data_IF_209552503617
#
_entry.id   IF_209552503617
#
_cell.length_a   1.000
_cell.length_b   1.000
_cell.length_c   1.000
_cell.angle_alpha   90.00
_cell.angle_beta   90.00
_cell.angle_gamma   90.00
#
_symmetry.space_group_name_H-M   'P 1'
#
loop_
_entity.id
_entity.type
_entity.pdbx_description
1 polymer ?
#
# COMPACT_ATOMS: atom_id res chain seq x y z
N UNK A 1 -16.40 15.45 3.38
CA UNK A 1 -15.89 13.80 3.65
C UNK A 1 -14.49 14.18 4.77
N UNK A 2 -14.78 12.70 5.82
CA UNK A 2 -14.10 12.99 7.02
C UNK A 2 -12.96 11.86 6.11
N UNK A 3 -11.32 12.29 7.43
CA UNK A 3 -10.66 10.82 6.74
C UNK A 3 -11.07 9.59 6.95
N UNK A 4 -12.18 9.34 7.39
CA UNK A 4 -12.68 7.51 7.87
C UNK A 4 -13.23 7.75 6.26
N UNK A 5 -13.64 8.39 5.50
CA UNK A 5 -14.68 7.96 4.60
C UNK A 5 -13.72 8.01 3.53
N UNK A 6 -12.63 9.18 3.34
CA UNK A 6 -11.41 9.29 2.19
C UNK A 6 -10.54 7.99 2.40
N UNK A 7 -10.62 7.34 2.95
CA UNK A 7 -9.84 6.04 3.08
C UNK A 7 -10.32 4.67 3.26
N UNK A 8 -11.67 4.81 3.17
CA UNK A 8 -12.61 3.95 3.20
C UNK A 8 -12.69 3.84 1.41
N UNK A 9 -12.92 4.58 0.81
CA UNK A 9 -12.79 5.19 -0.36
C UNK A 9 -11.76 4.37 -1.50
N UNK A 10 -10.56 5.43 -1.04
CA UNK A 10 -9.57 4.60 -1.46
C UNK A 10 -9.25 3.13 -1.46
N UNK A 11 -9.71 2.46 -0.17
CA UNK A 11 -8.86 1.07 0.12
C UNK A 11 -10.49 0.33 -1.15
N UNK A 12 -11.76 0.93 -0.77
CA UNK A 12 -12.93 0.09 -1.91
C UNK A 12 -12.10 0.23 -3.02
N UNK A 13 -12.04 1.33 -3.69
CA UNK A 13 -11.93 1.45 -4.99
C UNK A 13 -10.72 0.71 -5.77
N UNK A 14 -9.35 0.49 -4.46
CA UNK A 14 -8.34 -0.43 -5.23
C UNK A 14 -8.53 -1.97 -5.18
N UNK A 15 -9.40 -2.10 -3.95
CA UNK A 15 -10.12 -4.12 -4.21
C UNK A 15 -10.80 -4.25 -5.06
N UNK A 16 -11.60 -2.98 -5.36
CA UNK A 16 -12.36 -3.35 -6.81
C UNK A 16 -11.79 -3.11 -8.03
N UNK A 17 -10.34 -2.63 -8.33
CA UNK A 17 -9.81 -2.61 -9.39
C UNK A 17 -9.97 -1.51 -10.34
N UNK A 18 -10.47 -0.02 -9.25
CA UNK A 18 -10.82 1.00 -9.87
C UNK A 18 -9.94 2.21 -9.78
N UNK A 19 -8.69 2.14 -10.49
CA UNK A 19 -7.59 2.84 -10.33
C UNK A 19 -8.05 4.47 -10.67
N UNK A 20 -8.90 5.01 -10.69
CA UNK A 20 -9.33 6.39 -11.39
C UNK A 20 -10.07 7.19 -10.05
N UNK A 21 -10.50 5.55 -8.88
CA UNK A 21 -11.87 5.91 -7.98
C UNK A 21 -10.53 5.87 -6.72
N UNK A 22 -9.27 5.41 -6.73
CA UNK A 22 -8.28 5.40 -5.94
C UNK A 22 -7.54 6.69 -6.45
N UNK A 23 -6.97 7.16 -7.53
CA UNK A 23 -6.37 8.63 -8.06
C UNK A 23 -6.69 9.67 -7.27
N UNK A 24 -8.46 9.51 -7.23
CA UNK A 24 -9.55 11.19 -7.19
C UNK A 24 -9.31 11.09 -5.45
N UNK A 25 -8.90 10.16 -4.58
CA UNK A 25 -8.60 10.00 -3.15
C UNK A 25 -7.72 11.19 -2.87
N UNK A 26 -6.41 11.41 -4.29
CA UNK A 26 -5.29 11.96 -4.14
C UNK A 26 -5.27 13.44 -4.62
N UNK A 27 -4.56 14.42 -4.23
CA UNK A 27 -3.80 15.46 -4.91
C UNK A 27 -3.67 15.07 -6.01
N UNK A 28 -3.33 15.71 -6.93
CA UNK A 28 -2.94 16.05 -8.47
C UNK A 28 -1.30 15.71 -8.68
N UNK A 29 -0.50 16.07 -7.67
CA UNK A 29 0.40 15.98 -7.31
C UNK A 29 1.16 15.20 -6.02
N UNK A 30 -0.34 14.07 -5.69
CA UNK A 30 -0.29 13.16 -4.74
C UNK A 30 0.80 11.88 -5.13
N UNK A 31 1.23 11.56 -4.02
CA UNK A 31 2.59 10.17 -4.12
C UNK A 31 1.58 8.71 -3.39
N UNK A 32 1.82 7.85 -3.84
CA UNK A 32 1.44 6.70 -3.45
C UNK A 32 2.78 5.89 -3.20
N UNK A 33 2.97 5.63 -2.19
CA UNK A 33 4.52 4.73 -1.72
C UNK A 33 3.91 3.23 -1.26
N UNK A 34 4.44 1.95 -2.40
CA UNK A 34 3.43 1.04 -1.91
C UNK A 34 4.64 -0.03 -1.92
N UNK A 35 4.44 -0.95 -0.94
CA UNK A 35 5.77 -1.69 -0.55
C UNK A 35 6.00 -2.84 -1.49
N UNK A 36 5.62 -3.01 -2.44
CA UNK A 36 5.57 -4.12 -3.37
C UNK A 36 6.64 -3.16 -4.79
N UNK A 37 5.89 -2.18 -5.06
CA UNK A 37 5.90 -2.07 -6.85
C UNK A 37 6.28 -0.63 -6.54
N UNK A 38 7.52 0.52 -5.38
CA UNK A 38 7.46 1.69 -5.08
C UNK A 38 6.61 2.77 -5.53
N UNK A 39 7.21 3.80 -5.60
CA UNK A 39 6.40 5.34 -6.50
C UNK A 39 5.67 5.62 -7.08
N UNK A 40 4.45 5.95 -7.10
CA UNK A 40 3.54 6.11 -8.14
C UNK A 40 2.55 7.99 -7.92
N UNK A 41 3.56 8.61 -8.21
CA UNK A 41 3.18 9.87 -8.46
C UNK A 41 1.76 10.36 -9.54
N UNK A 42 0.99 11.18 -8.90
CA UNK A 42 -0.02 11.51 -9.60
C UNK A 42 -1.74 10.60 -10.40
N UNK A 43 -2.56 11.67 -11.06
CA UNK A 43 -3.32 10.44 -11.25
C UNK A 43 -2.99 9.41 -12.08
N UNK A 44 -2.64 9.62 -13.27
CA UNK A 44 -2.13 8.10 -14.41
C UNK A 44 -1.19 6.98 -13.81
N UNK A 45 -0.10 7.42 -13.20
CA UNK A 45 0.48 6.28 -12.21
C UNK A 45 0.12 5.66 -11.15
N UNK A 46 -1.13 6.46 -10.34
CA UNK A 46 -1.84 6.10 -9.64
C UNK A 46 -2.46 5.00 -10.22
N UNK A 47 -3.59 4.96 -11.00
CA UNK A 47 -4.39 4.53 -11.65
C UNK A 47 -3.69 3.27 -12.46
N UNK A 48 -2.64 3.40 -12.85
CA UNK A 48 -1.57 2.28 -13.67
C UNK A 48 -0.93 1.49 -12.53
N UNK A 49 -0.91 1.78 -11.34
CA UNK A 49 -0.39 1.03 -9.89
C UNK A 49 -2.03 0.22 -9.47
N UNK A 50 -2.96 0.79 -9.74
CA UNK A 50 -3.64 -0.54 -9.26
C UNK A 50 -4.05 -1.09 -10.67
N UNK A 51 -4.18 -0.88 -11.23
CA UNK A 51 -4.76 -1.68 -12.61
C UNK A 51 -3.95 -2.57 -13.61
N UNK A 52 -2.74 -1.80 -13.34
CA UNK A 52 -1.58 -3.07 -14.34
C UNK A 52 -0.36 -3.20 -14.03
N UNK A 53 -0.63 -2.97 -11.94
CA UNK A 53 0.20 -3.76 -10.86
C UNK A 53 -0.66 -4.92 -10.28
N UNK A 54 -1.41 -3.76 -9.25
CA UNK A 54 -2.30 -4.97 -8.07
C UNK A 54 -3.22 -6.16 -9.23
N UNK A 55 -4.01 -5.74 -10.35
CA UNK A 55 -5.09 -6.21 -10.33
C UNK A 55 -4.66 -6.93 -11.24
N UNK A 56 -2.84 -7.12 -12.14
CA UNK A 56 -2.23 -8.25 -12.92
C UNK A 56 -1.82 -9.49 -11.97
N UNK A 57 -1.01 -8.78 -11.08
CA UNK A 57 -0.38 -9.58 -9.74
C UNK A 57 -1.50 -10.80 -9.21
N UNK A 58 -2.77 -10.39 -8.59
CA UNK A 58 -3.39 -11.06 -7.65
C UNK A 58 -4.89 -10.55 -8.12
N UNK A 59 -5.77 -11.56 -7.25
CA UNK A 59 -7.59 -11.20 -7.68
C UNK A 59 -8.13 -11.40 -6.17
N UNK A 60 -9.19 -11.37 -6.05
CA UNK A 60 -10.44 -11.13 -4.97
C UNK A 60 -9.40 -10.54 -3.88
N UNK A 61 -9.19 -9.56 -4.00
CA UNK A 61 -8.69 -8.29 -2.59
C UNK A 61 -9.85 -8.21 -1.59
N UNK A 62 -9.46 -8.05 -0.68
CA UNK A 62 -10.26 -7.83 0.49
C UNK A 62 -9.36 -6.84 1.90
N UNK A 63 -9.90 -5.87 1.43
CA UNK A 63 -8.88 -4.55 2.53
C UNK A 63 -10.00 -3.79 3.23
N UNK A 64 -10.29 -4.31 4.73
CA UNK A 64 -10.74 -3.79 5.70
C UNK A 64 -10.28 -2.89 6.64
N UNK A 65 -10.46 -1.84 6.57
CA UNK A 65 -10.33 -0.57 7.90
C UNK A 65 -10.63 -0.58 8.89
N UNK A 66 -9.54 -0.32 9.68
CA UNK A 66 -9.62 -0.39 11.48
C UNK A 66 -9.56 0.60 12.25
N UNK A 67 -10.64 1.91 12.79
CA UNK A 67 -10.14 2.53 13.31
C UNK A 67 -9.22 3.70 12.96
N UNK A 68 -9.80 4.23 12.14
CA UNK A 68 -9.13 5.31 11.13
C UNK A 68 -9.10 6.74 12.19
N UNK A 69 -7.88 7.51 12.40
CA UNK A 69 -7.60 8.55 13.50
C UNK A 69 -7.20 9.45 12.26
N UNK A 70 -7.40 10.73 12.67
CA UNK A 70 -6.22 11.79 12.42
C UNK A 70 -6.23 13.39 12.86
N UNK A 71 -5.12 13.57 12.91
CA UNK A 71 -4.70 14.56 13.77
C UNK A 71 -4.37 15.75 12.71
N UNK A 72 -4.97 16.94 12.98
CA UNK A 72 -4.07 17.90 11.81
C UNK A 72 -4.26 17.13 10.53
N UNK A 73 -3.38 17.88 9.81
CA UNK A 73 -2.90 17.35 8.41
C UNK A 73 -2.30 15.53 8.55
N UNK A 74 -2.49 14.97 9.02
CA UNK A 74 -2.31 13.60 9.11
C UNK A 74 -2.64 12.50 9.52
N UNK A 75 -3.54 11.52 8.87
CA UNK A 75 -3.90 10.42 9.01
C UNK A 75 -3.68 9.42 9.42
N UNK A 76 -4.22 8.05 9.91
CA UNK A 76 -3.68 7.12 10.56
C UNK A 76 -4.66 5.96 10.33
N UNK A 77 -4.48 4.50 9.87
CA UNK A 77 -5.47 3.64 9.53
C UNK A 77 -4.71 2.16 9.78
N UNK A 78 -5.19 1.70 10.73
CA UNK A 78 -4.53 0.17 10.73
C UNK A 78 -5.47 -0.88 9.80
N UNK A 79 -5.17 -1.39 9.19
CA UNK A 79 -5.91 -2.60 8.19
C UNK A 79 -5.20 -3.52 8.08
N UNK A 80 -6.24 -4.54 7.72
CA UNK A 80 -6.19 -5.83 7.71
C UNK A 80 -6.20 -6.19 5.44
N UNK A 81 -5.39 -6.82 5.16
CA UNK A 81 -5.03 -7.13 3.97
C UNK A 81 -5.25 -8.08 3.29
N UNK A 82 -5.98 -8.62 2.13
CA UNK A 82 -5.61 -9.78 2.26
C UNK A 82 -5.59 -10.18 -0.22
N UNK A 83 -5.35 -11.14 -0.54
CA UNK A 83 -5.48 -11.18 -2.00
C UNK A 83 -5.27 -12.56 -2.53
N UNK A 84 -5.59 -13.00 -3.18
CA UNK A 84 -5.21 -13.91 -4.29
C UNK A 84 -4.22 -13.85 -5.42
N UNK A 85 -3.02 -14.77 -5.05
CA UNK A 85 -2.23 -14.65 -5.97
C UNK A 85 -2.38 -15.23 -7.67
N UNK A 86 -1.59 -14.53 -8.40
CA UNK A 86 -2.13 -14.65 -9.97
C UNK A 86 -0.31 -15.25 -10.18
N UNK A 87 -0.14 -14.85 -9.43
CA UNK A 87 1.63 -15.21 -9.83
C UNK A 87 2.07 -16.59 -10.63
N UNK A 88 2.91 -16.64 -11.40
CA UNK A 88 3.31 -18.11 -11.54
C UNK A 88 4.13 -18.51 -11.13
N UNK A 89 3.56 -19.66 -10.34
CA UNK A 89 3.94 -20.66 -9.59
C UNK A 89 3.31 -20.35 -8.23
N UNK A 90 2.41 -19.15 -8.62
CA UNK A 90 1.67 -18.89 -6.68
C UNK A 90 0.53 -18.60 -7.02
N UNK A 91 0.04 -19.13 -8.20
CA UNK A 91 -1.33 -18.90 -8.63
C UNK A 91 -2.28 -19.48 -7.90
N UNK A 92 -3.97 -18.70 -7.21
CA UNK A 92 -4.61 -19.08 -6.58
C UNK A 92 -4.50 -19.68 -5.02
N UNK A 93 -3.23 -19.11 -4.67
CA UNK A 93 -2.87 -19.13 -3.06
C UNK A 93 -3.30 -17.74 -2.29
N UNK A 94 -3.88 -17.59 -1.32
CA UNK A 94 -4.27 -16.23 -0.68
C UNK A 94 -2.85 -16.18 0.15
N UNK A 95 -2.85 -14.57 0.40
CA UNK A 95 -2.07 -13.69 0.71
C UNK A 95 -2.41 -13.12 1.91
N UNK A 96 -2.04 -13.22 2.87
CA UNK A 96 -2.41 -11.34 3.71
C UNK A 96 -1.51 -11.25 4.64
N UNK A 97 -1.74 -9.82 5.16
CA UNK A 97 -0.73 -9.24 5.69
C UNK A 97 -1.71 -8.29 6.92
N UNK A 98 -1.17 -7.49 7.52
CA UNK A 98 -1.78 -6.44 8.43
C UNK A 98 -0.57 -5.27 8.17
N UNK A 99 -1.37 -3.53 8.42
CA UNK A 99 -0.37 -2.33 8.62
C UNK A 99 -1.11 -1.30 8.86
N UNK A 100 -0.20 -0.18 9.06
CA UNK A 100 -0.75 1.48 9.12
C UNK A 100 -0.54 1.74 7.83
N UNK A 101 -1.74 2.33 7.87
CA UNK A 101 -1.46 3.59 6.44
C UNK A 101 -1.32 4.66 7.47
N UNK A 102 -0.76 5.63 6.96
CA UNK A 102 0.14 6.95 6.55
C UNK A 102 -0.53 7.95 6.03
N UNK A 103 -0.93 8.84 6.23
CA UNK A 103 -1.33 9.64 5.29
C UNK A 103 -1.39 11.39 5.54
N UNK A 104 -0.53 12.33 4.62
CA UNK A 104 -0.35 13.54 5.04
C UNK A 104 -1.62 13.98 3.76
N UNK A 105 -2.68 14.56 4.80
CA UNK A 105 -3.60 15.32 4.06
C UNK A 105 -3.69 16.42 3.48
N UNK A 106 -4.09 17.43 3.02
CA UNK A 106 -4.16 18.26 1.85
C UNK A 106 -5.26 18.77 1.34
N UNK A 107 -6.28 19.88 1.77
CA UNK A 107 -7.39 20.21 1.22
C UNK A 107 -8.44 19.17 1.12
N UNK A 108 -8.57 17.88 2.41
CA UNK A 108 -8.66 16.92 2.18
C UNK A 108 -8.92 15.65 1.02
N UNK A 109 -7.98 16.04 0.44
CA UNK A 109 -7.24 14.95 -0.54
C UNK A 109 -5.57 14.19 0.56
N UNK A 110 -5.15 12.80 0.11
CA UNK A 110 -4.05 12.92 0.27
C UNK A 110 -3.31 13.15 -0.50
N UNK A 111 -2.10 13.80 0.11
CA UNK A 111 -0.72 14.61 -0.99
C UNK A 111 0.29 13.21 -0.36
N UNK A 112 -0.08 12.60 0.24
CA UNK A 112 1.52 11.32 0.65
C UNK A 112 0.55 10.09 1.28
N UNK A 113 0.89 9.08 0.72
CA UNK A 113 0.46 7.78 1.33
C UNK A 113 1.42 6.62 1.77
N UNK A 114 1.66 6.07 2.59
CA UNK A 114 3.17 5.24 2.52
C UNK A 114 1.94 4.43 3.66
N UNK A 115 2.68 3.04 4.18
CA UNK A 115 2.86 2.29 4.97
C UNK A 115 3.39 1.72 5.56
N UNK A 116 3.58 0.83 6.93
CA UNK A 116 3.98 -0.11 7.59
C UNK A 116 3.29 -0.85 8.02
N UNK A 117 3.52 -2.20 7.27
CA UNK A 117 2.85 -3.46 7.10
C UNK A 117 4.00 -4.83 6.85
N UNK A 118 3.60 -5.54 7.52
CA UNK A 118 4.29 -6.77 7.40
C UNK A 118 4.29 -7.58 6.36
N UNK A 119 4.50 -6.91 5.04
CA UNK A 119 3.88 -7.74 3.96
C UNK A 119 5.04 -8.65 3.15
N UNK A 120 6.01 -9.14 4.00
CA UNK A 120 6.72 -10.72 3.74
C UNK A 120 6.26 -12.15 4.22
N UNK A 121 4.92 -11.04 5.45
CA UNK A 121 4.00 -12.69 5.78
C UNK A 121 3.53 -13.23 4.74
N UNK A 122 3.00 -12.09 3.98
CA UNK A 122 1.82 -12.13 2.60
C UNK A 122 2.70 -13.19 1.63
N UNK A 123 3.34 -12.74 0.87
CA UNK A 123 4.71 -13.12 0.13
C UNK A 123 4.93 -15.03 0.63
N UNK A 124 5.42 -15.25 1.97
CA UNK A 124 5.73 -16.87 2.39
C UNK A 124 4.27 -17.22 2.38
N UNK A 125 3.14 -16.74 2.48
CA UNK A 125 1.77 -17.82 2.65
C UNK A 125 1.84 -18.11 1.01
N UNK A 126 2.37 -17.24 0.27
CA UNK A 126 1.61 -17.97 -1.63
C UNK A 126 3.09 -18.34 -1.86
N UNK A 127 3.49 -18.76 -0.79
CA UNK A 127 4.78 -19.99 -1.21
C UNK A 127 6.16 -19.06 -1.83
N UNK A 128 6.57 -18.04 -1.85
CA UNK A 128 8.14 -17.60 -1.80
C UNK A 128 8.87 -18.44 -0.83
N UNK A 129 9.51 -18.93 -1.23
CA UNK A 129 10.87 -19.87 -0.85
C UNK A 129 11.68 -18.60 0.36
N UNK A 130 12.09 -19.47 0.87
CA UNK A 130 12.95 -18.21 2.21
C UNK A 130 13.70 -17.44 1.68
N UNK A 131 14.48 -17.83 0.66
CA UNK A 131 15.85 -16.57 -0.12
C UNK A 131 14.84 -15.30 -0.86
N UNK A 132 13.91 -15.85 -1.58
CA UNK A 132 12.76 -14.73 -1.89
C UNK A 132 12.21 -13.91 -1.19
N UNK A 133 12.00 -14.28 0.09
CA UNK A 133 11.30 -13.47 1.46
C UNK A 133 12.42 -12.96 1.87
N UNK A 134 13.67 -13.49 2.05
CA UNK A 134 14.83 -12.40 2.35
C UNK A 134 15.06 -11.23 1.55
N UNK A 135 15.10 -11.55 0.00
CA UNK A 135 15.57 -10.69 -0.25
C UNK A 135 14.38 -8.99 -0.22
N UNK A 136 13.00 -9.52 -0.77
CA UNK A 136 12.23 -8.65 -0.83
C UNK A 136 12.31 -7.96 1.28
N UNK A 137 12.93 -8.31 2.31
CA UNK A 137 13.03 -7.74 3.03
C UNK A 137 14.22 -6.78 3.18
N UNK A 138 15.61 -7.39 2.89
CA UNK A 138 16.75 -6.83 2.16
C UNK A 138 16.60 -5.36 1.84
N UNK A 139 15.47 -5.43 0.46
CA UNK A 139 14.89 -4.24 -0.25
C UNK A 139 14.32 -3.64 0.90
N UNK A 140 13.71 -3.77 1.86
CA UNK A 140 12.84 -2.79 2.59
C UNK A 140 13.91 -2.31 3.90
N UNK A 141 14.68 -2.92 4.06
CA UNK A 141 15.71 -2.81 5.08
C UNK A 141 16.56 -1.41 4.64
N UNK A 142 17.29 -1.61 2.77
CA UNK A 142 17.55 -0.12 2.18
C UNK A 142 16.77 0.94 2.22
N UNK A 143 15.86 0.43 1.96
CA UNK A 143 13.95 2.05 1.65
C UNK A 143 14.51 2.22 3.58
N UNK A 144 13.79 1.35 4.26
CA UNK A 144 14.55 1.97 5.39
C UNK A 144 15.16 2.94 5.93
N UNK A 145 16.72 2.67 5.76
CA UNK A 145 17.79 3.16 6.06
C UNK A 145 18.39 4.22 5.19
N UNK A 146 17.89 4.46 3.83
CA UNK A 146 17.79 5.59 3.30
C UNK A 146 17.12 7.02 3.35
N UNK A 147 15.90 6.78 4.38
CA UNK A 147 15.01 8.30 4.85
C UNK A 147 15.78 9.17 5.20
N UNK A 148 15.50 10.18 5.51
CA UNK A 148 16.14 11.30 5.87
C UNK A 148 16.06 11.25 7.22
N UNK A 149 14.72 10.60 7.76
CA UNK A 149 14.70 10.62 9.12
C UNK A 149 15.30 9.42 10.11
N UNK A 150 16.37 8.39 9.29
CA UNK A 150 17.05 7.72 10.05
C UNK A 150 19.00 7.88 9.92
N UNK A 151 18.83 9.32 9.39
CA UNK A 151 20.00 9.88 9.59
C UNK A 151 21.35 9.81 10.38
N UNK A 152 20.51 9.59 11.35
CA UNK A 152 21.04 9.59 13.46
C UNK A 152 21.43 7.93 13.25
N UNK A 153 20.79 7.25 12.34
CA UNK A 153 21.04 5.93 12.99
C UNK A 153 21.84 4.94 11.78
N UNK A 154 22.29 5.86 10.92
CA UNK A 154 23.35 5.33 10.39
C UNK A 154 24.61 5.49 10.45
N UNK A 155 25.04 5.79 11.85
CA UNK A 155 26.40 5.70 12.68
C UNK A 155 27.52 4.59 13.19
#
# INVERSE_FOLDING_TARGET
MSFADLIAAMTTAAADGRGAGVAACFTPDGVYHDVFYGDFQGPEAITDLIENHFHRDAEAFRWDVHNPANTGDVGYARYTFSYRSKLAGCAGRRGALEGVAICQLKNGLIADYSEIANAATGLRMIGFEADGVAKFIDGEAAHLMARDEMAAHRG
#
